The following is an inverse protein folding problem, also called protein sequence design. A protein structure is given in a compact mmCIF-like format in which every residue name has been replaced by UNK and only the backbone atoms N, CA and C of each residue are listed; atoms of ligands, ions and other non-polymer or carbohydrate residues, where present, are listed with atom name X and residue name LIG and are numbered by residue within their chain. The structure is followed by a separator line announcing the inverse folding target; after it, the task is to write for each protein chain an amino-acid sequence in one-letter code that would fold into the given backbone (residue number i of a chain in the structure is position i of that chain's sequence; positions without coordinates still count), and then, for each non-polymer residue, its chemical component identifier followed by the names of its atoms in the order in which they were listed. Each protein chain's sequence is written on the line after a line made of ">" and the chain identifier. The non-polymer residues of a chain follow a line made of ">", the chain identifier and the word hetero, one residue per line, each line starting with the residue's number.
data_IF_950107265735
#
_entry.id   IF_950107265735
#
_cell.length_a   1.000
_cell.length_b   1.000
_cell.length_c   1.000
_cell.angle_alpha   90.00
_cell.angle_beta   90.00
_cell.angle_gamma   90.00
#
_symmetry.space_group_name_H-M   'P 1'
#
loop_
_entity.id
_entity.type
_entity.pdbx_description
1 polymer ?
#
# COMPACT_ATOMS: atom_id res chain seq x y z
N UNK A 1 4.03 12.53 -20.82
CA UNK A 1 5.14 13.11 -20.30
C UNK A 1 5.30 11.74 -19.68
N UNK A 2 6.23 10.80 -20.71
CA UNK A 2 6.92 9.96 -20.04
C UNK A 2 7.88 10.14 -18.82
N UNK A 3 7.18 10.05 -17.81
CA UNK A 3 7.98 10.54 -16.37
C UNK A 3 9.07 9.31 -16.02
N UNK A 4 10.23 9.57 -16.28
CA UNK A 4 11.66 8.55 -15.98
C UNK A 4 11.38 7.52 -14.30
N UNK A 5 10.44 6.53 -15.00
CA UNK A 5 10.01 5.89 -14.27
C UNK A 5 11.09 4.89 -13.57
N UNK A 6 12.23 5.07 -12.43
CA UNK A 6 12.47 4.26 -12.06
C UNK A 6 12.19 2.86 -11.01
N UNK A 7 13.02 1.63 -11.44
CA UNK A 7 12.90 0.89 -10.69
C UNK A 7 14.34 0.35 -9.84
N UNK A 8 13.73 -0.92 -8.45
CA UNK A 8 15.13 -0.94 -7.98
C UNK A 8 15.29 -2.46 -8.49
N UNK A 9 16.60 -3.09 -7.97
CA UNK A 9 16.97 -4.43 -8.27
C UNK A 9 16.35 -5.33 -8.36
N UNK A 10 15.06 -5.28 -7.37
CA UNK A 10 13.64 -6.59 -7.85
C UNK A 10 12.58 -5.95 -8.45
N UNK A 11 12.69 -4.82 -9.26
CA UNK A 11 11.66 -4.59 -10.11
C UNK A 11 10.80 -4.03 -9.21
N UNK A 12 10.24 -3.13 -7.83
CA UNK A 12 10.12 -2.10 -7.47
C UNK A 12 9.79 -0.81 -7.89
N UNK A 13 8.77 -0.31 -8.47
CA UNK A 13 8.62 1.54 -8.12
C UNK A 13 9.62 1.95 -7.36
N UNK A 14 10.84 3.23 -7.81
CA UNK A 14 10.65 3.84 -6.63
C UNK A 14 9.99 5.09 -6.63
N UNK A 15 10.21 5.85 -5.59
CA UNK A 15 9.59 6.96 -5.52
C UNK A 15 9.45 7.79 -6.88
N UNK A 16 8.23 8.21 -6.77
CA UNK A 16 7.67 9.07 -8.66
C UNK A 16 6.35 9.69 -7.97
N UNK A 17 6.51 11.30 -8.54
CA UNK A 17 5.54 11.85 -8.07
C UNK A 17 3.99 11.37 -8.32
N UNK A 18 3.95 11.43 -9.97
CA UNK A 18 2.91 11.20 -10.34
C UNK A 18 2.04 9.73 -10.06
N UNK A 19 2.82 8.59 -9.35
CA UNK A 19 1.99 8.05 -8.96
C UNK A 19 1.85 7.36 -7.37
N UNK A 20 2.60 8.28 -6.79
CA UNK A 20 2.71 8.40 -5.27
C UNK A 20 1.87 10.01 -4.74
N UNK A 21 1.23 10.11 -5.04
CA UNK A 21 0.23 11.43 -4.85
C UNK A 21 0.24 11.58 -3.40
N UNK A 22 0.20 9.97 -2.54
CA UNK A 22 0.03 10.00 -1.16
C UNK A 22 1.09 10.22 -0.47
N UNK A 23 2.52 10.30 -1.00
CA UNK A 23 3.96 10.67 -0.13
C UNK A 23 3.43 11.25 0.94
N UNK A 24 4.52 10.73 1.84
CA UNK A 24 4.15 11.61 3.38
C UNK A 24 2.59 12.10 4.01
N UNK A 25 1.78 11.83 3.33
CA UNK A 25 0.81 11.82 3.88
C UNK A 25 0.30 10.52 5.16
N UNK A 26 -0.76 10.93 5.73
CA UNK A 26 -0.92 10.05 6.96
C UNK A 26 -2.13 9.23 5.96
N UNK A 27 -1.45 7.95 6.81
CA UNK A 27 -2.24 6.44 6.29
C UNK A 27 -3.93 6.65 7.30
N UNK A 28 -4.75 7.37 6.27
CA UNK A 28 -6.38 6.50 7.18
C UNK A 28 -6.80 5.20 6.88
N UNK A 29 -8.00 5.40 7.72
CA UNK A 29 -8.90 4.18 8.07
C UNK A 29 -9.09 3.08 6.64
N UNK A 30 -9.68 3.85 5.66
CA UNK A 30 -9.73 3.32 4.39
C UNK A 30 -8.66 2.98 3.83
N UNK A 31 -7.70 3.57 3.69
CA UNK A 31 -6.32 3.13 2.94
C UNK A 31 -5.95 1.74 4.16
N UNK A 32 -5.83 2.00 5.11
CA UNK A 32 -5.56 0.37 5.96
C UNK A 32 -6.45 -0.52 5.72
N UNK A 33 -7.98 -0.22 5.44
CA UNK A 33 -8.49 -1.44 5.28
C UNK A 33 -8.82 -2.42 4.05
N UNK A 34 -8.58 -1.09 3.17
CA UNK A 34 -7.83 -1.43 1.62
C UNK A 34 -6.61 -2.30 1.44
N UNK A 35 -5.63 -1.78 2.11
CA UNK A 35 -4.55 -2.22 2.58
C UNK A 35 -4.54 -4.16 2.91
N UNK A 36 -5.02 -4.19 3.91
CA UNK A 36 -5.26 -5.50 5.16
C UNK A 36 -6.33 -6.59 3.94
N UNK A 37 -7.33 -5.69 2.98
CA UNK A 37 -8.35 -6.74 2.58
C UNK A 37 -7.72 -7.22 1.00
N UNK A 38 -6.78 -6.33 0.85
CA UNK A 38 -5.83 -7.16 -0.81
C UNK A 38 -4.67 -7.84 -0.86
N UNK A 39 -4.50 -7.75 0.58
CA UNK A 39 -3.07 -8.44 1.02
C UNK A 39 -3.69 -9.91 0.91
N UNK A 40 -2.81 -10.73 0.16
CA UNK A 40 -2.89 -11.66 -0.27
C UNK A 40 -3.64 -12.27 -1.48
N UNK A 41 -4.52 -11.05 -1.93
CA UNK A 41 -4.87 -11.42 -3.59
C UNK A 41 -4.31 -10.50 -4.54
N UNK A 42 -3.51 -9.62 -4.13
CA UNK A 42 -3.04 -8.86 -5.11
C UNK A 42 -1.15 -8.95 -4.51
N UNK A 43 -0.63 -8.49 -5.31
CA UNK A 43 1.15 -8.16 -4.80
C UNK A 43 0.89 -6.56 -4.03
N UNK A 44 2.08 -6.53 -3.18
CA UNK A 44 1.91 -5.62 -2.18
C UNK A 44 2.19 -4.56 -3.17
N UNK A 45 3.11 -4.42 -3.86
CA UNK A 45 3.69 -3.36 -4.85
C UNK A 45 2.08 -3.00 -5.63
N UNK A 46 1.41 -3.52 -6.27
CA UNK A 46 -0.06 -2.65 -6.95
C UNK A 46 -0.79 -2.47 -5.91
N UNK A 47 -1.04 -3.11 -4.45
CA UNK A 47 -2.05 -2.29 -3.54
C UNK A 47 -1.43 -0.93 -3.54
N UNK A 48 -0.30 -1.06 -3.37
CA UNK A 48 0.77 0.20 -2.82
C UNK A 48 0.32 1.00 -4.09
N UNK A 49 0.21 1.18 -5.14
CA UNK A 49 0.35 1.82 -6.63
C UNK A 49 -1.31 2.04 -6.26
N UNK A 50 -1.95 1.47 -6.30
CA UNK A 50 -3.69 1.47 -6.36
C UNK A 50 -3.79 2.92 -5.24
N UNK A 51 -2.75 2.73 -3.71
CA UNK A 51 -3.23 3.58 -2.58
C UNK A 51 -2.21 5.24 -3.02
N UNK A 52 -1.55 4.94 -4.12
CA UNK A 52 -0.60 6.57 -4.10
C UNK A 52 0.83 6.47 -3.34
N UNK A 53 0.95 5.07 -2.80
CA UNK A 53 2.09 4.89 -1.84
C UNK A 53 3.31 3.71 -2.26
N UNK A 54 4.71 4.13 -1.61
CA UNK A 54 5.63 3.42 -2.07
C UNK A 54 5.50 2.21 -1.78
N UNK A 55 5.88 0.62 -2.69
CA UNK A 55 5.61 -0.35 -2.18
C UNK A 55 6.70 0.00 -0.36
N UNK A 56 7.66 0.44 -0.01
CA UNK A 56 8.04 0.06 0.84
C UNK A 56 7.15 0.67 2.13
N UNK A 57 6.34 1.85 1.84
CA UNK A 57 5.38 2.43 3.34
C UNK A 57 4.34 1.45 3.32
N UNK A 58 4.03 0.90 1.80
CA UNK A 58 2.68 -0.23 2.24
C UNK A 58 3.22 -1.27 3.02
N UNK A 59 4.47 -1.99 2.72
CA UNK A 59 5.02 -2.89 3.42
C UNK A 59 5.53 -2.98 4.73
N UNK A 60 5.95 -1.79 5.29
CA UNK A 60 5.78 -0.94 6.51
C UNK A 60 4.90 -0.85 7.54
N UNK A 61 3.53 -0.03 6.83
CA UNK A 61 2.75 0.04 6.92
C UNK A 61 1.57 -1.36 7.85
N UNK A 62 1.92 -2.25 6.68
CA UNK A 62 1.15 -3.81 6.80
C UNK A 62 1.73 -4.42 8.15
N UNK A 63 2.86 -4.80 8.35
CA UNK A 63 3.37 -5.05 9.46
C UNK A 63 3.30 -4.25 10.53
N UNK A 64 3.19 -3.51 10.64
CA UNK A 64 2.46 -2.20 11.63
C UNK A 64 1.16 -2.29 12.01
N UNK A 65 0.38 -2.86 10.96
CA UNK A 65 -0.94 -3.43 11.44
C UNK A 65 -1.45 -5.00 12.21
N UNK A 66 -0.70 -5.67 11.62
CA UNK A 66 -0.24 -7.11 12.07
C UNK A 66 0.22 -6.86 13.47
N UNK A 67 1.22 -5.97 14.00
CA UNK A 67 1.86 -5.90 15.37
C UNK A 67 0.69 -5.49 15.97
N UNK A 68 -0.27 -4.36 15.54
CA UNK A 68 -1.18 -3.67 16.36
C UNK A 68 -2.53 -4.54 16.57
N UNK A 69 -2.27 -6.13 15.72
CA UNK A 69 -3.72 -6.97 15.63
C UNK A 69 -4.46 -6.49 14.66
N UNK A 70 -4.61 -5.38 14.09
CA UNK A 70 -6.19 -4.40 13.42
C UNK A 70 -5.79 -5.73 12.00
N UNK A 71 -5.07 -6.07 11.26
CA UNK A 71 -4.64 -6.68 10.15
C UNK A 71 -6.02 -7.97 9.90
N UNK A 72 -7.04 -8.28 10.75
CA UNK A 72 -7.51 -9.42 10.61
C UNK A 72 -8.96 -8.65 10.86
N UNK A 73 -9.28 -7.89 11.57
CA UNK A 73 -10.56 -6.68 11.66
C UNK A 73 -10.56 -6.34 10.25
N UNK A 74 -9.72 -5.18 9.89
CA UNK A 74 -9.95 -4.55 8.79
C UNK A 74 -9.92 -5.20 7.16
N UNK A 75 -9.71 -6.79 7.21
CA UNK A 75 -10.14 -7.24 5.96
C UNK A 75 -11.21 -8.12 6.31
N UNK A 76 -11.87 -8.31 7.78
CA UNK A 76 -12.91 -8.95 7.51
C UNK A 76 -13.60 -7.80 7.20
N UNK A 77 -14.26 -6.58 7.97
CA UNK A 77 -14.77 -5.52 7.71
C UNK A 77 -14.88 -4.92 6.15
N UNK A 78 -13.69 -4.62 5.51
CA UNK A 78 -13.93 -5.05 4.12
C UNK A 78 -14.94 -5.85 3.10
N UNK A 79 -14.50 -7.39 3.84
CA UNK A 79 -14.93 -8.18 3.36
C UNK A 79 -16.56 -8.36 3.05
N UNK A 80 -17.49 -7.28 3.88
CA UNK A 80 -18.85 -7.81 4.58
C UNK A 80 -19.32 -6.04 4.13
N UNK A 81 -18.72 -5.57 3.15
CA UNK A 81 -19.20 -4.28 2.44
C UNK A 81 -19.40 -4.67 1.06
#
# INVERSE_FOLDING_TARGET
>A
MESNVQYDRWGRMKYHPDYHENHRKPWDKEDDMYLCAMHGSMKIGDIALALGRTYRSAAQRLETLKRKRLYKRYRTIMSRM
#
